data_IF_212311524696
#
_entry.id   IF_212311524696
#
_cell.length_a   1.000
_cell.length_b   1.000
_cell.length_c   1.000
_cell.angle_alpha   90.00
_cell.angle_beta   90.00
_cell.angle_gamma   90.00
#
_symmetry.space_group_name_H-M   'P 1'
#
loop_
_entity.id
_entity.type
_entity.pdbx_description
1 polymer ?
#
# COMPACT_ATOMS: atom_id res chain seq x y z
N UNK A 1 17.02 2.25 -4.22
CA UNK A 1 16.27 3.42 -3.18
C UNK A 1 14.87 2.31 -3.95
N UNK A 2 13.92 2.64 -2.92
CA UNK A 2 12.68 2.67 -2.66
C UNK A 2 11.92 3.63 -3.32
N UNK A 3 10.99 3.36 -5.08
CA UNK A 3 11.10 4.15 -6.22
C UNK A 3 10.09 4.34 -6.13
N UNK A 4 8.65 3.39 -5.43
CA UNK A 4 7.61 3.76 -5.74
C UNK A 4 6.36 2.88 -4.17
N UNK A 5 5.38 3.74 -4.20
CA UNK A 5 4.83 3.07 -3.43
C UNK A 5 3.18 3.18 -4.33
N UNK A 6 2.15 2.08 -3.77
CA UNK A 6 0.80 1.22 -4.80
C UNK A 6 -0.26 1.28 -3.88
N UNK A 7 -1.18 1.58 -3.77
CA UNK A 7 -2.67 1.67 -3.23
C UNK A 7 -3.62 1.20 -4.06
N UNK A 8 -4.17 -0.53 -3.26
CA UNK A 8 -4.58 -1.68 -4.00
C UNK A 8 -6.03 -1.17 -3.99
N UNK A 9 -7.18 -0.37 -3.70
CA UNK A 9 -7.94 0.13 -3.61
C UNK A 9 -8.24 1.69 -3.29
N UNK A 10 -8.90 2.55 -4.00
CA UNK A 10 -9.68 3.17 -3.63
C UNK A 10 -10.69 3.01 -3.01
N UNK A 11 -11.02 2.67 -1.73
CA UNK A 11 -12.27 2.88 -0.59
C UNK A 11 -12.89 4.17 -1.24
N UNK A 12 -13.54 4.50 -2.67
CA UNK A 12 -14.34 5.42 -3.09
C UNK A 12 -15.98 4.94 -2.66
N UNK A 13 -16.57 4.30 -1.84
CA UNK A 13 -17.41 4.98 -1.65
C UNK A 13 -18.11 5.06 -1.02
N UNK A 14 -17.45 6.51 -0.45
CA UNK A 14 -17.97 7.54 0.44
C UNK A 14 -18.16 9.05 0.07
N UNK A 15 -18.93 8.46 -1.13
CA UNK A 15 -19.90 10.52 -1.47
C UNK A 15 -20.73 10.28 -0.68
N UNK A 16 -21.56 9.78 -0.38
CA UNK A 16 -22.58 10.74 0.47
C UNK A 16 -22.29 10.16 2.38
N UNK A 17 -22.51 11.59 3.01
CA UNK A 17 -21.72 11.56 4.72
C UNK A 17 -20.77 12.51 4.86
N UNK A 18 -20.16 13.37 5.30
CA UNK A 18 -19.81 14.19 5.67
C UNK A 18 -20.79 14.22 7.14
N UNK A 19 -19.99 14.25 8.28
CA UNK A 19 -20.71 14.80 9.74
C UNK A 19 -21.28 13.99 10.80
N UNK A 20 -20.30 12.93 11.21
CA UNK A 20 -20.41 11.27 11.72
C UNK A 20 -19.50 11.10 12.75
N UNK A 21 -18.10 11.84 12.68
CA UNK A 21 -17.17 11.06 14.13
C UNK A 21 -16.78 12.26 14.94
N UNK A 22 -17.41 13.28 15.10
CA UNK A 22 -17.05 14.27 16.26
C UNK A 22 -18.50 14.15 17.59
N UNK A 23 -19.10 13.24 18.20
CA UNK A 23 -19.82 13.51 18.46
C UNK A 23 -20.42 12.22 19.58
N UNK A 24 -19.45 11.96 20.19
CA UNK A 24 -19.78 10.97 20.99
C UNK A 24 -18.77 11.04 22.86
N UNK A 25 -18.48 12.26 22.49
CA UNK A 25 -17.51 12.45 23.87
C UNK A 25 -18.47 13.53 25.06
N UNK A 26 -19.69 13.72 24.62
CA UNK A 26 -20.56 14.39 25.66
C UNK A 26 -21.49 13.89 25.79
N UNK A 27 -22.58 12.63 26.26
CA UNK A 27 -22.86 12.58 26.94
C UNK A 27 -22.73 11.34 27.94
N UNK A 28 -22.67 11.64 29.27
CA UNK A 28 -22.19 11.17 30.41
C UNK A 28 -23.12 9.83 30.81
N UNK A 29 -23.32 8.61 30.21
CA UNK A 29 -23.53 7.50 31.08
C UNK A 29 -22.67 6.47 31.65
N UNK A 30 -22.44 6.65 32.34
CA UNK A 30 -21.76 5.64 33.69
C UNK A 30 -22.40 4.21 33.72
N UNK A 31 -22.22 3.25 33.49
CA UNK A 31 -23.02 1.77 34.01
C UNK A 31 -21.56 0.55 33.65
N UNK A 32 -20.43 0.93 34.20
CA UNK A 32 -19.24 -0.03 34.43
C UNK A 32 -20.46 -1.37 35.31
N UNK A 33 -20.11 -2.83 34.46
CA UNK A 33 -20.59 -4.22 35.48
C UNK A 33 -19.48 -4.41 36.05
N UNK A 34 -19.74 -4.74 37.25
CA UNK A 34 -18.71 -5.67 38.35
C UNK A 34 -17.21 -6.60 37.76
N UNK A 35 -16.18 -6.43 38.36
CA UNK A 35 -14.99 -7.23 37.85
C UNK A 35 -15.31 -8.26 38.64
N UNK A 36 -14.92 -9.48 37.85
CA UNK A 36 -15.11 -10.82 38.63
C UNK A 36 -13.38 -11.08 38.00
N UNK A 37 -12.36 -11.42 39.02
CA UNK A 37 -11.46 -11.82 38.71
C UNK A 37 -11.99 -13.66 38.14
N UNK A 38 -11.42 -13.50 36.87
CA UNK A 38 -11.24 -15.20 36.33
C UNK A 38 -9.43 -15.65 36.30
N UNK A 39 -9.50 -16.50 37.30
CA UNK A 39 -8.12 -17.05 37.19
C UNK A 39 -8.07 -17.72 35.91
N UNK A 40 -7.29 -17.21 34.97
CA UNK A 40 -6.66 -18.61 33.96
C UNK A 40 -5.52 -18.50 34.12
N UNK A 41 -5.04 -19.87 34.33
CA UNK A 41 -2.93 -20.48 34.23
C UNK A 41 -2.87 -20.13 32.89
N UNK A 42 -1.78 -19.53 33.27
CA UNK A 42 -0.69 -19.43 31.84
C UNK A 42 -0.67 -20.57 30.55
N UNK A 43 -1.20 -21.16 29.63
CA UNK A 43 -0.47 -21.72 28.57
C UNK A 43 1.11 -21.83 28.60
N UNK A 44 1.65 -22.46 29.33
CA UNK A 44 3.01 -22.24 28.99
C UNK A 44 3.87 -22.06 27.70
N UNK A 45 4.01 -21.01 27.24
CA UNK A 45 5.10 -20.46 25.88
C UNK A 45 6.09 -20.03 26.51
N UNK A 46 6.84 -20.54 26.95
CA UNK A 46 8.56 -19.88 26.96
C UNK A 46 8.93 -20.92 25.99
N UNK A 47 9.43 -19.85 24.86
CA UNK A 47 10.63 -19.71 24.07
C UNK A 47 10.89 -18.90 23.41
N UNK A 48 11.57 -17.94 23.50
CA UNK A 48 12.70 -17.46 22.92
C UNK A 48 12.04 -16.07 22.62
N UNK A 49 12.55 -15.20 23.98
CA UNK A 49 12.93 -13.72 23.27
C UNK A 49 14.43 -13.82 22.76
N UNK A 50 14.49 -13.34 21.56
CA UNK A 50 15.91 -13.23 20.75
C UNK A 50 15.89 -13.46 19.36
N UNK A 51 15.34 -12.54 18.61
CA UNK A 51 16.32 -11.81 17.22
C UNK A 51 15.79 -10.91 16.68
N UNK A 52 16.68 -9.82 17.40
CA UNK A 52 16.66 -8.58 15.96
C UNK A 52 15.56 -8.26 15.04
N UNK A 53 14.59 -8.01 15.20
CA UNK A 53 13.51 -7.68 14.74
C UNK A 53 13.65 -6.34 13.80
N UNK A 54 14.27 -6.57 12.76
CA UNK A 54 14.48 -5.48 11.64
C UNK A 54 12.83 -5.99 10.75
N UNK A 55 12.35 -4.79 11.08
CA UNK A 55 10.95 -4.31 10.62
C UNK A 55 10.95 -5.14 8.94
N UNK A 56 10.77 -6.60 8.98
CA UNK A 56 9.90 -7.22 8.38
C UNK A 56 8.80 -7.10 7.93
N UNK A 57 8.42 -7.30 6.62
CA UNK A 57 6.83 -6.80 6.43
C UNK A 57 6.45 -8.34 7.12
N UNK A 58 4.80 -8.34 6.92
CA UNK A 58 4.49 -9.88 7.27
C UNK A 58 5.10 -11.23 7.31
N UNK A 59 5.05 -12.12 8.13
CA UNK A 59 5.67 -13.29 7.98
C UNK A 59 5.74 -14.42 6.77
N UNK A 60 4.02 -14.09 6.45
CA UNK A 60 3.41 -14.46 5.35
C UNK A 60 2.78 -13.40 4.18
N UNK A 61 3.94 -13.08 3.12
CA UNK A 61 2.91 -12.06 2.46
C UNK A 61 1.98 -12.54 1.06
N UNK A 62 0.97 -11.69 1.41
CA UNK A 62 0.28 -12.30 -0.64
C UNK A 62 0.94 -12.70 -1.76
N UNK A 63 0.85 -13.11 -2.89
CA UNK A 63 1.59 -12.82 -4.37
C UNK A 63 1.86 -11.67 -4.39
N UNK A 64 3.04 -11.46 -5.01
CA UNK A 64 3.52 -10.09 -5.31
C UNK A 64 3.86 -10.16 -6.83
N UNK A 65 3.76 -9.09 -7.44
CA UNK A 65 4.28 -8.94 -9.09
C UNK A 65 5.34 -9.30 -9.56
N UNK A 66 6.39 -8.86 -9.02
CA UNK A 66 7.71 -9.67 -9.02
C UNK A 66 8.86 -9.14 -7.65
N UNK A 67 9.84 -9.79 -7.81
CA UNK A 67 11.31 -9.32 -6.80
C UNK A 67 11.28 -8.57 -5.92
N UNK A 68 11.09 -7.31 -6.54
CA UNK A 68 11.86 -6.29 -5.95
C UNK A 68 10.27 -5.31 -5.37
N UNK A 69 9.59 -6.10 -4.85
CA UNK A 69 8.47 -5.67 -4.49
C UNK A 69 7.82 -6.06 -3.19
N UNK A 70 7.46 -5.76 -2.11
CA UNK A 70 6.86 -6.27 -0.59
C UNK A 70 5.45 -5.26 -0.50
N UNK A 71 4.75 -5.85 0.76
CA UNK A 71 3.77 -5.75 1.17
C UNK A 71 4.43 -4.76 2.35
N UNK A 72 4.09 -3.51 2.68
CA UNK A 72 3.90 -2.73 3.33
C UNK A 72 2.91 -3.11 4.23
N UNK A 73 1.77 -3.02 4.28
CA UNK A 73 0.71 -4.01 4.51
C UNK A 73 -0.32 -4.98 3.13
N UNK A 74 -0.57 -6.06 3.65
CA UNK A 74 -0.74 -6.99 2.56
C UNK A 74 -2.58 -6.49 2.12
N UNK A 75 -2.33 -6.30 0.79
CA UNK A 75 -3.51 -6.51 -0.20
C UNK A 75 -3.97 -4.80 0.13
N UNK A 76 -3.43 -3.60 0.43
CA UNK A 76 -2.96 -1.99 0.76
C UNK A 76 -2.12 -1.27 0.35
N UNK A 77 -1.01 -1.62 0.51
CA UNK A 77 -0.08 -1.35 0.56
C UNK A 77 1.32 -1.62 -0.04
N UNK A 78 1.68 -1.43 -1.27
CA UNK A 78 3.18 -1.74 -1.48
C UNK A 78 4.08 -1.43 -1.89
N UNK A 79 4.95 -1.61 -1.47
CA UNK A 79 6.33 -1.10 -1.95
C UNK A 79 7.51 -2.04 -2.99
N UNK A 80 8.05 -1.03 -3.87
CA UNK A 80 8.45 -1.64 -4.80
C UNK A 80 9.45 -0.95 -6.08
N UNK A 81 10.24 -1.36 -6.71
CA UNK A 81 11.18 -0.72 -7.75
C UNK A 81 10.45 -0.18 -8.82
N UNK A 82 10.91 1.10 -9.42
CA UNK A 82 10.33 1.74 -10.29
C UNK A 82 9.80 1.00 -11.76
N UNK A 83 8.49 1.14 -12.15
CA UNK A 83 8.23 0.44 -13.22
C UNK A 83 9.13 0.44 -14.74
N UNK A 84 9.83 1.03 -15.02
CA UNK A 84 10.49 1.57 -16.65
C UNK A 84 11.56 1.21 -16.03
N UNK A 85 12.02 0.36 -16.82
CA UNK A 85 12.97 -0.82 -17.06
C UNK A 85 14.15 -0.45 -18.37
N UNK A 86 15.07 -0.41 -17.93
CA UNK A 86 16.47 -0.42 -19.31
C UNK A 86 16.23 -1.43 -20.08
N UNK A 87 15.00 -2.28 -19.96
CA UNK A 87 14.96 -3.19 -21.34
C UNK A 87 14.12 -2.94 -22.25
N UNK A 88 13.33 -1.12 -22.11
CA UNK A 88 12.29 -0.47 -22.75
C UNK A 88 10.96 -0.97 -22.46
N UNK A 89 10.08 -0.11 -23.69
CA UNK A 89 8.54 0.03 -23.15
C UNK A 89 7.58 -1.30 -23.04
N UNK A 90 8.48 -2.39 -23.73
CA UNK A 90 7.50 -3.71 -23.76
C UNK A 90 7.94 -4.48 -22.06
N UNK A 91 8.61 -4.41 -21.91
CA UNK A 91 9.20 -4.77 -20.28
C UNK A 91 8.34 -3.99 -19.75
N UNK A 92 8.56 -2.62 -18.99
CA UNK A 92 7.81 -1.77 -18.74
C UNK A 92 6.03 -2.36 -18.36
N UNK A 93 5.57 -2.59 -19.72
CA UNK A 93 4.46 -2.60 -20.15
C UNK A 93 3.84 -4.17 -19.43
N UNK A 94 4.74 -4.99 -19.80
CA UNK A 94 4.77 -6.44 -18.52
C UNK A 94 4.57 -6.01 -17.22
N UNK A 95 5.27 -5.35 -16.38
CA UNK A 95 5.68 -5.18 -15.09
C UNK A 95 4.65 -4.33 -14.88
N UNK A 96 4.26 -3.62 -15.68
CA UNK A 96 2.83 -2.55 -14.78
C UNK A 96 1.43 -3.25 -15.12
N UNK A 97 1.20 -4.74 -16.16
CA UNK A 97 0.48 -5.37 -16.09
C UNK A 97 0.70 -6.29 -15.02
N UNK A 98 1.41 -6.95 -14.29
CA UNK A 98 1.36 -7.33 -12.88
C UNK A 98 1.26 -7.14 -11.99
N UNK A 99 1.02 -5.69 -11.84
CA UNK A 99 0.71 -4.64 -10.88
C UNK A 99 -0.58 -4.60 -10.60
N UNK A 100 -1.35 -4.12 -12.53
CA UNK A 100 -2.66 -4.37 -12.68
C UNK A 100 -3.52 -5.44 -12.15
N UNK A 101 -3.15 -6.42 -12.47
CA UNK A 101 -3.45 -7.98 -12.18
C UNK A 101 -3.53 -8.47 -10.97
N UNK A 102 -2.92 -7.52 -10.00
CA UNK A 102 -2.62 -7.45 -8.51
C UNK A 102 -4.18 -6.67 -7.84
N UNK A 103 -4.74 -5.75 -8.91
CA UNK A 103 -5.53 -4.76 -8.35
C UNK A 103 -5.20 -2.96 -7.92
N UNK A 104 -3.51 -3.43 -8.08
CA UNK A 104 -3.34 -1.70 -7.91
C UNK A 104 -3.63 -1.16 -9.04
N UNK A 105 -4.41 -0.10 -8.32
CA UNK A 105 -4.31 1.57 -9.79
C UNK A 105 -4.10 2.77 -9.13
N UNK A 106 -3.60 2.63 -7.82
CA UNK A 106 -2.75 4.09 -7.68
C UNK A 106 -1.52 3.89 -7.36
N UNK A 107 -0.51 4.43 -8.50
CA UNK A 107 0.86 4.77 -8.45
C UNK A 107 1.28 6.65 -7.89
N UNK A 108 2.13 5.84 -6.72
CA UNK A 108 3.09 7.04 -6.59
C UNK A 108 4.30 7.13 -6.89
N UNK A 109 4.44 8.15 -7.61
CA UNK A 109 6.44 7.95 -8.20
C UNK A 109 6.95 8.96 -7.80
N UNK A 110 8.08 8.80 -6.80
CA UNK A 110 8.61 9.54 -5.69
C UNK A 110 9.94 9.73 -6.68
N UNK A 111 10.26 9.39 -8.00
CA UNK A 111 11.22 9.84 -8.58
C UNK A 111 11.13 11.94 -9.46
N UNK A 112 12.02 12.35 -9.62
CA UNK A 112 12.09 13.72 -9.82
C UNK A 112 11.82 13.55 -11.75
N UNK A 113 10.97 14.91 -12.04
CA UNK A 113 11.12 14.60 -13.73
C UNK A 113 11.84 15.08 -14.91
N UNK A 114 12.11 13.35 -15.48
CA UNK A 114 13.61 13.07 -16.06
C UNK A 114 14.68 12.27 -15.38
N UNK A 115 14.54 12.15 -14.53
CA UNK A 115 15.42 11.11 -13.47
C UNK A 115 15.45 9.73 -14.19
N UNK A 116 14.13 9.12 -14.32
CA UNK A 116 13.97 7.85 -15.26
C UNK A 116 12.63 8.65 -16.51
N UNK A 117 12.38 7.07 -16.85
CA UNK A 117 11.55 7.44 -18.41
C UNK A 117 9.94 7.33 -17.93
N UNK A 118 9.33 8.07 -17.94
CA UNK A 118 7.73 8.40 -17.81
C UNK A 118 7.21 7.09 -18.15
N UNK A 119 6.49 6.38 -16.99
CA UNK A 119 5.43 5.55 -17.50
C UNK A 119 4.31 5.97 -17.20
N UNK A 120 3.35 6.62 -16.71
CA UNK A 120 2.10 7.30 -16.66
C UNK A 120 1.21 7.01 -17.97
N UNK A 121 1.61 7.33 -18.95
CA UNK A 121 0.67 6.87 -20.33
C UNK A 121 0.57 5.37 -20.72
N UNK A 122 1.85 4.19 -19.73
CA UNK A 122 1.77 3.16 -19.80
C UNK A 122 0.69 2.49 -19.20
N UNK A 123 0.66 2.96 -18.00
CA UNK A 123 -0.41 2.93 -16.97
C UNK A 123 -2.05 2.55 -17.57
N UNK A 124 -2.39 3.98 -18.00
CA UNK A 124 -3.85 4.01 -18.26
C UNK A 124 -4.13 3.32 -19.70
N UNK A 125 -2.92 2.81 -20.75
CA UNK A 125 -2.89 2.15 -21.93
C UNK A 125 -3.25 0.45 -21.39
N UNK A 126 -2.50 0.28 -19.98
CA UNK A 126 -2.70 -0.93 -19.94
C UNK A 126 -3.88 -1.31 -18.82
N UNK A 127 -4.26 -0.79 -18.20
CA UNK A 127 -5.50 -0.33 -17.31
C UNK A 127 -6.89 -0.62 -18.69
N UNK A 128 -6.27 0.30 -19.97
CA UNK A 128 -7.63 0.25 -20.68
C UNK A 128 -7.71 -1.04 -21.31
N UNK A 129 -6.72 -1.74 -21.44
CA UNK A 129 -6.44 -2.88 -21.85
C UNK A 129 -7.12 -4.09 -21.39
N UNK A 130 -6.87 -3.85 -20.21
CA UNK A 130 -7.80 -4.82 -18.96
C UNK A 130 -9.23 -4.44 -18.75
N UNK A 131 -10.05 -3.58 -19.50
CA UNK A 131 -11.41 -3.11 -19.45
C UNK A 131 -11.65 -2.34 -18.19
N UNK A 132 -10.16 -1.32 -17.69
CA UNK A 132 -10.80 -0.45 -16.42
C UNK A 132 -11.07 0.80 -17.14
N UNK A 133 -11.49 1.60 -16.44
CA UNK A 133 -11.92 3.33 -16.90
C UNK A 133 -10.55 3.99 -16.50
N UNK A 134 -10.42 5.22 -17.18
CA UNK A 134 -9.63 6.14 -17.17
C UNK A 134 -9.87 7.08 -15.72
N UNK A 135 -10.82 7.07 -15.12
CA UNK A 135 -11.07 7.27 -13.42
C UNK A 135 -10.67 6.50 -12.40
N UNK A 136 -10.38 5.07 -12.99
CA UNK A 136 -9.53 4.16 -12.15
C UNK A 136 -8.34 3.97 -11.89
N UNK A 137 -7.79 4.40 -12.21
CA UNK A 137 -6.04 4.65 -12.75
C UNK A 137 -5.73 5.58 -12.36
N UNK A 138 -5.63 5.88 -11.21
CA UNK A 138 -4.73 7.30 -10.79
C UNK A 138 -3.15 6.84 -10.53
N UNK A 139 -2.38 8.27 -10.98
CA UNK A 139 -0.90 8.25 -11.08
C UNK A 139 -0.50 9.58 -10.41
N UNK A 140 0.07 9.87 -9.30
CA UNK A 140 0.65 10.76 -8.41
C UNK A 140 2.30 10.72 -8.65
N UNK A 141 2.90 12.34 -8.72
CA UNK A 141 4.30 11.90 -8.31
C UNK A 141 4.58 13.23 -7.19
N UNK A 142 5.32 12.45 -6.17
CA UNK A 142 5.50 13.77 -4.87
C UNK A 142 6.79 13.04 -4.84
N UNK A 143 8.14 14.05 -6.04
CA UNK A 143 8.96 13.81 -5.81
C UNK A 143 9.87 14.02 -4.63
N UNK A 144 10.69 12.86 -4.18
CA UNK A 144 11.82 13.50 -3.54
C UNK A 144 12.97 13.18 -3.83
N UNK A 145 14.12 13.96 -3.69
CA UNK A 145 15.60 13.99 -4.16
C UNK A 145 16.75 12.39 -4.01
N UNK A 146 16.99 11.87 -4.66
CA UNK A 146 18.06 10.70 -4.40
C UNK A 146 18.49 11.25 -3.51
N UNK A 147 18.38 10.14 -1.90
CA UNK A 147 18.71 10.34 -0.83
C UNK A 147 18.38 11.29 0.05
N UNK A 148 17.36 11.83 -0.29
CA UNK A 148 16.81 12.86 0.48
C UNK A 148 15.64 12.77 1.61
N UNK A 149 14.98 13.57 2.32
CA UNK A 149 13.60 13.53 2.76
C UNK A 149 12.52 14.07 2.40
N UNK A 150 11.59 13.70 2.14
CA UNK A 150 10.36 14.52 2.15
C UNK A 150 9.96 15.83 2.88
N UNK A 151 9.78 16.55 2.08
CA UNK A 151 9.52 18.48 2.38
C UNK A 151 7.42 18.40 2.66
#
# INVERSE_FOLDING_TARGET
IISLLFITQRAYSLQHQPEFFITAFLSGQSSSPPFQPQQKTPPAITTMLSSTEKLRGPEVQPPRPNDNSYWVIPNKLMAGEYPAANFGVTSTRQKIGRYLDKGITFFLDLTEQGEKESYEQIIKEEGLRRGMSEETIEYCRIPIQDFGIPS
#
